data_IF_154863380091
#
_entry.id   IF_154863380091
#
_cell.length_a   1.000
_cell.length_b   1.000
_cell.length_c   1.000
_cell.angle_alpha   90.00
_cell.angle_beta   90.00
_cell.angle_gamma   90.00
#
_symmetry.space_group_name_H-M   'P 1'
#
loop_
_entity.id
_entity.type
_entity.pdbx_description
1 polymer ?
#
# COMPACT_ATOMS: atom_id res chain seq x y z
N UNK A 1 -31.02 -8.30 -1.84
CA UNK A 1 -29.98 -7.80 -1.43
C UNK A 1 -29.02 -8.31 -2.40
N UNK A 2 -28.24 -7.02 -2.87
CA UNK A 2 -27.27 -7.53 -4.45
C UNK A 2 -25.78 -7.34 -2.81
N UNK A 3 -25.65 -8.87 -3.25
CA UNK A 3 -23.82 -9.00 -2.08
C UNK A 3 -23.11 -8.63 -3.07
N UNK A 4 -22.56 -7.41 -3.17
CA UNK A 4 -21.62 -7.33 -3.92
C UNK A 4 -20.49 -7.61 -3.25
N UNK A 5 -19.82 -8.88 -4.06
CA UNK A 5 -18.68 -8.97 -4.11
C UNK A 5 -17.61 -8.37 -4.50
N UNK A 6 -16.61 -7.93 -3.81
CA UNK A 6 -15.40 -7.59 -4.12
C UNK A 6 -15.04 -8.35 -5.84
N UNK A 7 -14.78 -7.18 -6.84
CA UNK A 7 -14.35 -7.83 -8.05
C UNK A 7 -12.89 -8.26 -8.05
N UNK A 8 -12.84 -9.69 -8.94
CA UNK A 8 -11.49 -10.40 -8.32
C UNK A 8 -11.24 -11.06 -7.24
N UNK A 9 -12.13 -11.31 -6.65
CA UNK A 9 -11.92 -11.84 -4.94
C UNK A 9 -11.53 -13.32 -5.08
N UNK A 10 -12.16 -14.03 -6.48
CA UNK A 10 -11.90 -15.63 -6.59
C UNK A 10 -10.91 -15.82 -6.80
N UNK A 11 -9.44 -14.87 -7.38
CA UNK A 11 -8.68 -15.00 -7.29
C UNK A 11 -7.36 -14.57 -6.25
N UNK A 12 -7.76 -14.33 -5.24
CA UNK A 12 -7.17 -13.88 -3.98
C UNK A 12 -6.94 -15.18 -3.10
N UNK A 13 -6.00 -15.81 -2.71
CA UNK A 13 -5.74 -16.43 -1.47
C UNK A 13 -6.67 -16.72 -0.49
N UNK A 14 -6.70 -17.77 -0.33
CA UNK A 14 -7.56 -17.89 1.14
C UNK A 14 -6.64 -16.56 2.28
N UNK A 15 -5.92 -16.60 2.74
CA UNK A 15 -5.04 -16.00 3.60
C UNK A 15 -5.14 -14.23 3.09
N UNK A 16 -5.32 -13.98 2.29
CA UNK A 16 -4.86 -12.87 1.69
C UNK A 16 -6.24 -12.31 1.25
N UNK A 17 -7.64 -12.70 1.46
CA UNK A 17 -8.81 -12.26 1.33
C UNK A 17 -9.30 -11.27 2.49
N UNK A 18 -8.82 -11.25 3.64
CA UNK A 18 -8.79 -9.61 4.36
C UNK A 18 -8.60 -9.02 3.85
N UNK A 19 -7.20 -8.68 4.08
CA UNK A 19 -6.64 -7.46 4.14
C UNK A 19 -7.06 -6.81 1.86
N UNK A 20 -7.56 -7.64 1.19
CA UNK A 20 -7.93 -7.93 0.13
C UNK A 20 -9.40 -6.48 0.02
N UNK A 21 -10.20 -6.97 1.13
CA UNK A 21 -11.30 -6.84 1.13
C UNK A 21 -11.62 -5.42 1.96
N UNK A 22 -10.70 -5.45 2.81
CA UNK A 22 -10.27 -3.83 3.76
C UNK A 22 -9.50 -2.55 2.56
N UNK A 23 -8.91 -3.25 2.05
CA UNK A 23 -8.45 -2.50 0.67
C UNK A 23 -9.78 -1.86 -0.31
N UNK A 24 -10.14 -2.97 -0.93
CA UNK A 24 -11.33 -2.67 -1.46
C UNK A 24 -12.40 -1.73 -1.29
N UNK A 25 -12.46 -1.82 0.22
CA UNK A 25 -13.93 -1.39 0.78
C UNK A 25 -13.43 0.58 0.34
N UNK A 26 -11.91 1.02 0.10
CA UNK A 26 -12.23 2.14 0.06
C UNK A 26 -12.06 2.70 -1.66
N UNK A 27 -12.37 1.90 -2.56
CA UNK A 27 -12.07 1.72 -3.82
C UNK A 27 -13.47 1.07 -4.11
N UNK A 28 -14.35 0.61 -3.75
CA UNK A 28 -15.60 0.34 -4.14
C UNK A 28 -16.10 1.22 -5.55
N UNK A 29 -16.79 0.48 -6.94
CA UNK A 29 -17.56 1.71 -8.31
C UNK A 29 -18.12 2.35 -7.42
N UNK A 30 -18.29 3.83 -7.77
CA UNK A 30 -19.40 4.63 -7.73
C UNK A 30 -19.26 5.82 -5.38
N UNK A 31 -18.18 4.80 -4.98
CA UNK A 31 -17.67 5.55 -3.87
C UNK A 31 -17.12 7.21 -4.18
N UNK A 32 -17.95 8.35 -3.10
CA UNK A 32 -17.73 9.49 -3.53
C UNK A 32 -16.20 9.47 -3.39
N UNK A 33 -15.42 10.92 -3.30
CA UNK A 33 -14.13 11.07 -2.74
C UNK A 33 -14.07 11.37 -1.28
N UNK A 34 -14.94 12.13 -0.79
CA UNK A 34 -14.56 11.68 0.70
C UNK A 34 -14.98 10.98 1.86
N UNK A 35 -15.80 10.39 0.86
CA UNK A 35 -15.76 8.69 1.38
C UNK A 35 -14.47 7.75 1.43
N UNK A 36 -13.98 7.79 0.45
CA UNK A 36 -12.69 7.50 -0.12
C UNK A 36 -11.51 8.15 0.78
N UNK A 37 -11.48 9.88 1.82
CA UNK A 37 -10.80 10.17 2.60
C UNK A 37 -11.03 9.83 3.81
N UNK A 38 -12.70 9.49 4.11
CA UNK A 38 -12.46 8.77 5.59
C UNK A 38 -11.63 7.60 5.66
N UNK A 39 -11.46 6.48 4.78
CA UNK A 39 -11.14 5.53 5.45
C UNK A 39 -9.70 5.88 5.37
N UNK A 40 -8.75 6.31 4.48
CA UNK A 40 -7.45 7.31 4.84
C UNK A 40 -7.05 7.91 6.04
N UNK A 41 -8.01 8.91 6.75
CA UNK A 41 -8.26 9.15 7.87
C UNK A 41 -8.47 8.63 8.83
N UNK A 42 -9.08 7.51 8.82
CA UNK A 42 -9.32 5.96 10.02
C UNK A 42 -8.00 5.59 9.72
N UNK A 43 -7.18 5.06 8.81
CA UNK A 43 -6.14 4.29 8.48
C UNK A 43 -5.21 5.13 9.52
N UNK A 44 -5.11 6.30 9.35
CA UNK A 44 -3.79 7.18 9.75
C UNK A 44 -4.12 7.63 10.92
N UNK A 45 -5.33 7.54 11.85
CA UNK A 45 -5.32 8.22 12.68
C UNK A 45 -5.20 6.40 14.06
N UNK A 46 -5.31 5.36 12.92
CA UNK A 46 -5.46 3.95 14.09
C UNK A 46 -3.92 3.57 13.42
N UNK A 47 -3.43 3.91 12.79
CA UNK A 47 -2.11 3.26 12.06
C UNK A 47 -1.99 2.13 11.67
N UNK A 48 -2.66 1.63 10.89
CA UNK A 48 -3.30 0.68 10.12
C UNK A 48 -3.26 0.77 8.65
N UNK A 49 -2.73 1.79 8.16
CA UNK A 49 -1.91 1.53 6.62
C UNK A 49 -1.54 1.06 6.44
N UNK A 50 -0.14 0.37 6.83
CA UNK A 50 0.11 -0.94 6.46
C UNK A 50 -0.22 -2.36 6.23
N UNK A 51 -1.01 -2.47 7.15
CA UNK A 51 -2.03 -4.01 7.87
C UNK A 51 -2.73 -3.81 6.50
N UNK A 52 -3.60 -2.65 6.21
CA UNK A 52 -4.58 -3.14 4.87
C UNK A 52 -3.63 -3.31 3.29
N UNK A 53 -2.59 -2.85 3.28
CA UNK A 53 -1.42 -3.38 2.33
C UNK A 53 -1.10 -4.79 2.20
N UNK A 54 -2.09 -5.56 2.54
CA UNK A 54 -1.58 -7.52 2.93
C UNK A 54 0.05 -7.48 2.72
N UNK A 55 0.22 -7.39 4.08
CA UNK A 55 1.26 -8.07 5.20
C UNK A 55 2.45 -8.59 4.08
N UNK A 56 3.72 -8.45 4.21
CA UNK A 56 4.28 -9.52 2.81
C UNK A 56 3.75 -10.18 1.92
N UNK A 57 3.06 -9.48 1.21
CA UNK A 57 2.79 -8.94 -0.20
C UNK A 57 3.44 -7.41 -0.91
N UNK A 58 3.11 -6.79 -0.05
CA UNK A 58 3.76 -5.01 -0.19
C UNK A 58 5.18 -4.96 0.16
N UNK A 59 5.83 -5.74 -1.32
CA UNK A 59 7.50 -5.82 -0.84
C UNK A 59 8.22 -4.58 -1.92
N UNK A 60 7.34 -3.46 -2.30
CA UNK A 60 7.88 -2.30 -3.13
C UNK A 60 8.95 -1.53 -2.33
N UNK A 61 9.01 -1.14 -1.30
CA UNK A 61 9.79 -0.39 -0.31
C UNK A 61 11.57 -1.10 -0.21
N UNK A 62 11.30 -2.10 0.18
CA UNK A 62 12.41 -2.89 -0.03
C UNK A 62 13.01 -3.54 -1.41
N UNK A 63 12.28 -3.55 -2.29
CA UNK A 63 12.63 -3.94 -3.55
C UNK A 63 13.26 -2.45 -3.98
N UNK A 64 12.90 -1.25 -4.12
CA UNK A 64 13.69 -0.30 -4.31
C UNK A 64 14.86 -0.01 -3.23
N UNK A 65 15.04 -0.24 -1.90
CA UNK A 65 16.01 -0.17 -1.30
C UNK A 65 17.24 -1.17 -1.57
N UNK A 66 16.81 -2.17 -2.24
CA UNK A 66 18.01 -3.29 -2.72
C UNK A 66 18.60 -2.92 -3.79
N UNK A 67 17.78 -2.14 -4.71
CA UNK A 67 17.86 -1.50 -5.87
C UNK A 67 18.96 -0.33 -5.83
N UNK A 68 18.58 0.54 -4.82
CA UNK A 68 19.56 1.84 -4.65
C UNK A 68 20.82 1.29 -4.27
N UNK A 69 20.62 0.59 -3.07
CA UNK A 69 22.02 -0.10 -2.29
C UNK A 69 22.80 -0.44 -3.09
N UNK A 70 21.83 -1.53 -4.56
CA UNK A 70 23.04 -2.28 -5.57
C UNK A 70 23.65 -1.23 -6.36
N UNK A 71 23.59 0.30 -6.71
CA UNK A 71 23.89 0.69 -8.03
C UNK A 71 24.14 2.01 -7.33
N UNK A 72 23.95 2.64 -5.60
CA UNK A 72 24.37 3.85 -5.48
C UNK A 72 25.22 3.33 -4.04
N UNK A 73 25.23 2.67 -3.26
CA UNK A 73 25.34 2.20 -2.15
C UNK A 73 26.67 2.58 -1.50
N UNK A 74 27.88 2.61 -2.51
CA UNK A 74 28.96 3.99 -1.90
C UNK A 74 28.74 5.30 -2.28
N UNK A 75 27.80 5.98 -2.83
CA UNK A 75 27.46 7.13 -3.76
C UNK A 75 26.34 7.22 -3.12
N UNK A 76 25.63 6.98 -2.54
CA UNK A 76 24.05 7.29 -1.90
C UNK A 76 23.76 8.44 -1.81
N UNK A 77 24.95 9.14 -0.82
CA UNK A 77 24.44 10.57 -0.15
C UNK A 77 24.88 11.66 -1.87
N UNK A 78 25.17 11.16 -2.78
CA UNK A 78 25.45 12.08 -3.91
C UNK A 78 23.50 11.40 -5.05
N UNK A 79 23.24 10.93 -4.27
CA UNK A 79 21.85 10.26 -5.07
C UNK A 79 21.05 11.20 -4.64
N UNK A 80 19.87 11.70 -5.48
CA UNK A 80 18.94 12.62 -5.27
C UNK A 80 17.98 11.52 -5.83
N UNK A 81 16.85 10.83 -4.67
CA UNK A 81 15.22 10.81 -4.69
C UNK A 81 14.57 11.34 -4.73
N UNK A 82 13.50 10.53 -5.97
CA UNK A 82 12.59 11.39 -6.18
C UNK A 82 11.62 10.20 -5.28
N UNK A 83 10.56 9.91 -4.14
CA UNK A 83 9.66 9.11 -3.90
C UNK A 83 7.96 9.65 -3.91
N UNK A 84 7.26 9.45 -5.01
CA UNK A 84 5.90 9.60 -5.88
C UNK A 84 4.82 8.63 -5.10
N UNK A 85 3.90 9.65 -4.72
CA UNK A 85 2.96 8.73 -3.84
C UNK A 85 3.09 7.81 -2.66
N UNK A 86 4.49 8.23 -1.84
CA UNK A 86 4.89 7.51 -0.70
C UNK A 86 4.15 6.86 0.34
N UNK A 87 3.25 7.31 0.19
CA UNK A 87 2.24 6.80 1.51
C UNK A 87 2.75 7.37 2.54
N UNK A 88 3.11 6.37 3.87
CA UNK A 88 3.47 6.71 5.10
C UNK A 88 5.07 6.51 4.96
N UNK A 89 5.82 6.50 3.62
CA UNK A 89 7.28 6.58 3.46
C UNK A 89 8.08 5.68 3.86
N UNK A 90 7.49 4.15 3.73
CA UNK A 90 8.36 3.28 3.73
C UNK A 90 9.15 3.04 2.71
N UNK A 91 8.74 3.59 1.83
CA UNK A 91 10.49 3.66 0.64
C UNK A 91 11.84 4.45 1.35
N UNK A 92 11.69 5.73 1.93
CA UNK A 92 12.31 6.45 2.23
C UNK A 92 13.07 5.92 4.15
N UNK A 93 12.74 4.90 4.42
CA UNK A 93 12.61 4.03 6.31
C UNK A 93 13.37 3.46 5.33
N UNK A 94 13.74 2.19 4.55
CA UNK A 94 13.94 1.23 3.54
C UNK A 94 15.53 1.61 3.05
N UNK A 95 15.33 2.71 1.90
CA UNK A 95 16.25 3.43 1.50
C UNK A 95 17.48 4.58 2.21
#
# INVERSE_FOLDING_TARGET
MTTNTPLGLDHVKPEDVEAYKLNYAAYDVGKQPNDVIDYYNKWAQNGTYEQVLCPGRYNGPQIAAQVVEKYFGDTKEDATILDVAAGTGLVGEKV
#
